data_IF_685652636442
#
_entry.id   IF_685652636442
#
_cell.length_a   1.000
_cell.length_b   1.000
_cell.length_c   1.000
_cell.angle_alpha   90.00
_cell.angle_beta   90.00
_cell.angle_gamma   90.00
#
_symmetry.space_group_name_H-M   'P 1'
#
loop_
_entity.id
_entity.type
_entity.pdbx_description
1 polymer ?
#
# COMPACT_ATOMS: atom_id res chain seq x y z
N UNK A 1 -3.66 -12.76 9.75
CA UNK A 1 -4.96 -12.29 9.58
C UNK A 1 -5.71 -13.46 8.90
N UNK A 2 -6.52 -14.17 9.04
CA UNK A 2 -7.27 -14.83 8.29
C UNK A 2 -9.49 -14.61 8.36
N UNK A 3 -9.72 -14.66 6.68
CA UNK A 3 -11.14 -14.98 7.17
C UNK A 3 -11.82 -16.15 6.43
N UNK A 4 -12.56 -16.47 7.58
CA UNK A 4 -12.87 -18.27 6.92
C UNK A 4 -14.57 -17.91 6.87
N UNK A 5 -15.19 -19.18 6.16
CA UNK A 5 -16.26 -19.54 5.12
C UNK A 5 -16.84 -20.92 5.68
N UNK A 6 -17.74 -21.28 6.81
CA UNK A 6 -17.91 -22.60 6.96
C UNK A 6 -16.27 -23.40 7.63
N UNK A 7 -15.77 -22.60 9.01
CA UNK A 7 -14.62 -23.08 9.04
C UNK A 7 -13.44 -23.28 7.99
N UNK A 8 -13.42 -23.21 6.60
CA UNK A 8 -12.54 -22.93 5.37
C UNK A 8 -12.06 -21.76 5.28
N UNK A 9 -10.70 -21.77 5.60
CA UNK A 9 -10.16 -20.38 4.89
C UNK A 9 -9.91 -19.80 3.66
N UNK A 10 -10.96 -18.84 3.58
CA UNK A 10 -11.08 -18.30 2.19
C UNK A 10 -10.28 -16.88 1.79
N UNK A 11 -9.82 -16.09 3.03
CA UNK A 11 -8.42 -14.99 2.55
C UNK A 11 -7.55 -14.81 3.82
N UNK A 12 -6.55 -14.90 3.49
CA UNK A 12 -5.11 -14.32 4.52
C UNK A 12 -4.67 -13.65 4.35
N UNK A 13 -4.08 -12.50 5.55
CA UNK A 13 -3.26 -11.65 5.07
C UNK A 13 -2.06 -11.61 6.07
N UNK A 14 -0.80 -11.78 5.24
CA UNK A 14 0.15 -11.29 6.63
C UNK A 14 0.42 -10.00 7.13
N UNK A 15 1.09 -9.71 8.40
CA UNK A 15 1.30 -8.22 8.53
C UNK A 15 2.09 -8.02 9.54
N UNK A 16 3.34 -7.59 8.96
CA UNK A 16 4.36 -7.62 10.09
C UNK A 16 3.93 -6.42 11.18
N UNK A 17 4.88 -6.86 11.91
CA UNK A 17 4.23 -5.66 13.45
C UNK A 17 5.76 -5.38 13.74
N UNK A 18 5.92 -4.35 13.91
CA UNK A 18 7.40 -3.65 14.50
C UNK A 18 6.99 -2.14 15.11
N UNK A 19 7.55 -2.39 16.70
CA UNK A 19 7.50 -1.08 17.40
C UNK A 19 6.40 -0.48 17.28
N UNK A 20 5.31 -1.14 17.47
CA UNK A 20 3.78 -1.04 17.44
C UNK A 20 3.21 -0.33 16.05
N UNK A 21 3.67 -0.34 15.15
CA UNK A 21 3.05 -0.18 13.41
C UNK A 21 3.26 -1.68 12.77
N UNK A 22 1.78 -1.59 12.26
CA UNK A 22 1.23 -2.89 12.17
C UNK A 22 1.40 -2.37 10.13
N UNK A 23 2.47 -3.66 9.23
CA UNK A 23 2.62 -3.04 7.97
C UNK A 23 1.73 -4.42 7.18
N UNK A 24 0.61 -4.15 5.91
CA UNK A 24 -0.09 -5.40 5.68
C UNK A 24 0.71 -5.77 4.09
N UNK A 25 1.73 -6.61 4.67
CA UNK A 25 2.55 -7.32 3.47
C UNK A 25 1.92 -7.51 2.39
N UNK A 26 1.07 -8.89 2.14
CA UNK A 26 0.53 -9.53 1.59
C UNK A 26 -0.74 -10.27 1.87
N UNK A 27 -1.78 -9.73 1.12
CA UNK A 27 -2.80 -10.46 0.74
C UNK A 27 -3.14 -11.58 0.16
N UNK A 28 -3.84 -12.85 0.02
CA UNK A 28 -4.46 -13.76 -1.46
C UNK A 28 -5.86 -14.59 -0.24
N UNK A 29 -6.57 -14.54 -1.37
CA UNK A 29 -8.08 -15.20 -1.28
C UNK A 29 -8.35 -16.09 -2.22
N UNK A 30 -9.17 -17.03 -2.06
CA UNK A 30 -9.95 -18.37 -2.84
C UNK A 30 -10.59 -17.29 -3.98
N UNK A 31 -9.96 -17.40 -5.25
CA UNK A 31 -10.70 -17.12 -5.99
C UNK A 31 -11.40 -17.37 -7.16
N UNK A 32 -12.41 -18.98 -6.25
CA UNK A 32 -13.45 -18.69 -6.50
C UNK A 32 -14.72 -18.11 -6.06
N UNK A 33 -14.08 -17.20 -5.02
CA UNK A 33 -15.15 -16.50 -4.17
C UNK A 33 -14.77 -14.85 -4.74
N UNK A 34 -13.93 -14.51 -5.69
CA UNK A 34 -13.74 -13.37 -5.88
C UNK A 34 -15.13 -12.35 -5.82
N UNK A 35 -15.98 -13.06 -6.41
CA UNK A 35 -17.47 -12.30 -6.81
C UNK A 35 -18.16 -11.35 -5.53
N UNK A 36 -17.52 -12.04 -4.19
CA UNK A 36 -17.83 -11.73 -2.67
C UNK A 36 -16.85 -10.84 -2.20
N UNK A 37 -15.69 -10.19 -3.20
CA UNK A 37 -14.30 -9.61 -2.60
C UNK A 37 -13.84 -10.05 -1.29
N UNK A 38 -13.53 -11.41 -1.18
CA UNK A 38 -13.07 -11.58 0.14
C UNK A 38 -11.35 -10.81 0.58
N UNK A 39 -10.71 -10.46 0.05
CA UNK A 39 -9.54 -9.55 0.14
C UNK A 39 -10.36 -8.68 0.71
N UNK A 40 -10.86 -7.87 0.41
CA UNK A 40 -11.70 -6.22 0.96
C UNK A 40 -12.19 -6.36 2.29
N UNK A 41 -13.12 -7.87 2.46
CA UNK A 41 -13.40 -8.51 3.76
C UNK A 41 -12.94 -8.48 5.15
N UNK A 42 -11.62 -8.90 4.60
CA UNK A 42 -10.24 -9.28 5.48
C UNK A 42 -9.75 -8.04 6.12
N UNK A 43 -9.81 -7.15 5.00
CA UNK A 43 -9.09 -5.90 5.11
C UNK A 43 -9.90 -5.38 6.12
N UNK A 44 -11.20 -4.86 5.96
CA UNK A 44 -12.16 -4.69 7.21
C UNK A 44 -12.16 -5.21 8.53
N UNK A 45 -11.87 -6.21 8.51
CA UNK A 45 -11.98 -7.03 9.48
C UNK A 45 -10.56 -6.85 10.12
N UNK A 46 -9.53 -6.89 9.89
CA UNK A 46 -8.26 -6.69 10.29
C UNK A 46 -8.01 -4.91 10.76
N UNK A 47 -8.70 -4.09 9.91
CA UNK A 47 -9.02 -3.07 10.68
C UNK A 47 -9.66 -2.59 11.78
N UNK A 48 -10.91 -3.34 12.10
CA UNK A 48 -11.57 -3.25 13.41
C UNK A 48 -10.37 -3.86 14.11
N UNK A 49 -10.02 -5.00 14.18
CA UNK A 49 -8.86 -5.80 14.71
C UNK A 49 -7.15 -4.91 15.27
N UNK A 50 -7.16 -3.96 14.51
CA UNK A 50 -5.78 -3.37 14.37
C UNK A 50 -6.51 -1.87 15.49
N UNK A 51 -7.14 -1.37 15.19
CA UNK A 51 -7.83 -0.62 16.02
C UNK A 51 -7.99 -1.10 17.47
N UNK A 52 -8.99 -2.40 17.57
CA UNK A 52 -9.12 -2.81 19.41
C UNK A 52 -7.90 -3.41 19.76
N UNK A 53 -6.86 -3.33 18.79
CA UNK A 53 -5.19 -3.97 19.62
C UNK A 53 -4.61 -2.61 19.81
N UNK A 54 -4.39 -1.89 21.68
CA UNK A 54 -3.88 -1.49 22.33
C UNK A 54 -2.20 -1.09 21.80
N UNK A 55 -1.35 -2.54 21.44
CA UNK A 55 -0.06 -2.37 20.76
C UNK A 55 -0.31 -2.00 19.29
N UNK A 56 -0.95 -1.98 19.08
CA UNK A 56 -1.00 -1.25 17.54
C UNK A 56 -1.32 0.48 17.43
N UNK A 57 -0.47 1.08 17.11
CA UNK A 57 -0.30 2.22 17.44
C UNK A 57 -0.85 3.04 15.93
N UNK A 58 0.05 2.19 14.86
CA UNK A 58 -0.70 2.79 13.64
C UNK A 58 -0.43 1.49 12.48
N UNK A 59 -1.17 1.51 11.37
CA UNK A 59 -1.36 -0.08 9.82
C UNK A 59 -1.01 1.03 8.84
N UNK A 60 -0.04 0.68 8.30
CA UNK A 60 0.51 0.78 6.80
C UNK A 60 -0.30 -0.38 5.64
N UNK A 61 -1.14 0.28 5.17
CA UNK A 61 -1.45 -0.31 3.68
C UNK A 61 -0.72 -1.22 3.35
N UNK A 62 0.74 -0.46 3.01
CA UNK A 62 2.00 -0.96 1.87
C UNK A 62 1.16 -0.68 0.38
N UNK A 63 -0.02 -0.19 0.15
CA UNK A 63 -0.69 0.04 -1.15
C UNK A 63 0.10 1.07 -1.73
N UNK A 64 -0.02 1.08 -3.22
CA UNK A 64 0.45 2.17 -3.78
C UNK A 64 -0.65 3.49 -3.68
N UNK A 65 -0.02 4.70 -3.98
CA UNK A 65 -0.62 5.61 -4.03
C UNK A 65 -2.11 5.65 -5.44
N UNK A 66 -3.28 6.04 -4.22
CA UNK A 66 -4.68 5.64 -5.09
C UNK A 66 -5.06 4.34 -5.18
N UNK A 67 -4.70 3.04 -3.96
CA UNK A 67 -5.37 2.33 -4.48
C UNK A 67 -6.89 2.04 -3.93
N UNK A 68 -7.71 1.76 -5.34
CA UNK A 68 -9.26 1.48 -5.21
C UNK A 68 -9.06 1.04 -4.12
N UNK A 69 -8.76 0.13 -3.24
CA UNK A 69 -9.89 -0.60 -2.36
C UNK A 69 -9.18 0.57 -0.63
N UNK A 70 -7.81 0.38 -0.43
CA UNK A 70 -7.59 1.07 0.29
C UNK A 70 -7.93 2.71 0.43
N UNK A 71 -7.94 3.25 -0.68
CA UNK A 71 -8.29 4.71 -0.47
C UNK A 71 -9.61 5.27 0.11
N UNK A 72 -10.67 3.96 0.02
CA UNK A 72 -11.90 4.59 0.25
C UNK A 72 -11.86 3.65 1.13
N UNK A 73 -11.24 2.68 1.79
CA UNK A 73 -10.99 1.87 3.54
C UNK A 73 -10.33 3.02 4.56
N UNK A 74 -9.67 3.53 3.99
CA UNK A 74 -9.06 4.59 5.42
C UNK A 74 -8.88 6.19 4.11
N UNK A 75 -8.86 6.71 5.14
CA UNK A 75 -9.19 8.53 4.52
C UNK A 75 -8.00 9.16 5.18
N UNK A 76 -7.36 8.89 6.08
CA UNK A 76 -6.12 9.12 6.91
C UNK A 76 -4.55 8.90 5.49
N UNK A 77 -3.82 10.00 5.62
CA UNK A 77 -2.62 9.55 4.46
C UNK A 77 -1.57 10.16 5.37
N UNK A 78 -0.21 9.40 5.39
CA UNK A 78 0.67 9.64 5.79
C UNK A 78 1.89 9.85 4.71
N UNK A 79 2.58 11.20 4.67
CA UNK A 79 3.47 11.27 3.59
C UNK A 79 4.93 10.34 3.52
N UNK A 80 5.17 9.07 2.73
CA UNK A 80 6.45 8.83 2.29
C UNK A 80 6.92 8.94 1.68
N UNK A 81 8.45 9.02 2.53
CA UNK A 81 9.60 9.58 1.56
C UNK A 81 11.26 8.38 1.17
N UNK A 82 11.84 9.33 0.49
CA UNK A 82 12.86 8.03 0.79
C UNK A 82 14.20 9.43 1.06
N UNK A 83 15.02 8.58 1.83
CA UNK A 83 16.22 9.29 2.49
C UNK A 83 17.35 8.84 1.75
N UNK A 84 18.33 9.41 1.00
CA UNK A 84 19.63 8.67 0.53
C UNK A 84 21.02 9.54 1.50
N UNK A 85 21.22 7.89 2.09
CA UNK A 85 22.55 8.63 2.82
C UNK A 85 23.92 8.45 2.07
N UNK A 86 24.87 8.98 2.34
CA UNK A 86 26.08 8.77 1.87
C UNK A 86 26.86 8.44 3.20
N UNK A 87 27.77 7.24 2.16
CA UNK A 87 27.84 5.97 3.39
C UNK A 87 29.57 6.68 3.35
N UNK A 88 30.25 7.27 3.36
CA UNK A 88 31.22 7.45 2.77
C UNK A 88 31.06 9.81 3.24
N UNK A 89 32.66 10.36 4.19
CA UNK A 89 32.75 11.51 4.20
C UNK A 89 32.11 12.29 3.17
N UNK A 90 32.71 11.84 1.85
CA UNK A 90 32.84 12.54 0.74
C UNK A 90 31.78 13.02 -0.17
N UNK A 91 30.69 11.95 0.34
CA UNK A 91 29.39 11.51 -0.50
C UNK A 91 28.55 12.49 -0.69
N UNK A 92 28.68 13.44 -0.06
CA UNK A 92 27.78 14.44 -0.32
C UNK A 92 27.22 14.98 -1.66
N UNK A 93 27.52 14.96 -2.25
CA UNK A 93 27.91 15.44 -3.71
C UNK A 93 27.03 14.33 -4.72
N UNK A 94 27.64 12.93 -4.28
CA UNK A 94 27.06 11.79 -5.13
C UNK A 94 25.38 11.61 -4.45
N UNK A 95 25.21 11.82 -3.23
CA UNK A 95 24.03 12.00 -2.76
C UNK A 95 22.86 12.55 -3.31
N UNK A 96 23.22 13.43 -3.17
CA UNK A 96 22.21 14.59 -3.50
C UNK A 96 22.19 14.29 -4.98
N UNK A 97 23.01 14.11 -5.69
CA UNK A 97 22.86 13.87 -7.37
C UNK A 97 22.08 12.52 -7.45
N UNK A 98 22.05 11.30 -6.46
CA UNK A 98 21.42 10.48 -6.66
C UNK A 98 19.87 10.90 -6.26
N UNK A 99 19.87 11.40 -5.13
CA UNK A 99 18.26 11.66 -4.59
C UNK A 99 17.65 12.65 -5.58
N UNK A 100 18.53 13.79 -6.24
CA UNK A 100 17.33 14.57 -7.21
C UNK A 100 17.11 13.80 -8.56
N UNK A 101 18.24 12.80 -8.78
CA UNK A 101 17.39 11.75 -10.39
C UNK A 101 16.58 10.80 -9.61
N UNK A 102 16.55 10.27 -8.51
CA UNK A 102 14.83 9.54 -8.00
C UNK A 102 14.04 10.21 -7.34
N UNK A 103 14.32 11.53 -7.45
CA UNK A 103 12.99 12.18 -7.58
C UNK A 103 12.51 12.82 -8.72
N UNK A 104 13.23 13.24 -9.62
CA UNK A 104 13.00 13.35 -11.07
C UNK A 104 12.26 12.28 -11.99
N UNK A 105 12.69 10.76 -11.56
CA UNK A 105 12.29 9.43 -12.00
C UNK A 105 10.58 9.03 -11.72
N UNK A 106 10.71 9.04 -10.11
CA UNK A 106 9.03 9.22 -9.46
C UNK A 106 8.48 10.16 -10.10
N UNK A 107 8.54 11.19 -10.56
CA UNK A 107 7.95 12.79 -10.84
C UNK A 107 7.34 12.30 -12.62
N UNK A 108 7.99 12.15 -13.13
CA UNK A 108 8.34 11.89 -14.18
C UNK A 108 7.08 10.41 -14.60
N UNK A 109 7.48 8.99 -13.63
CA UNK A 109 6.84 8.39 -13.77
C UNK A 109 5.23 8.35 -13.80
N UNK A 110 5.21 9.24 -12.11
CA UNK A 110 4.02 9.40 -11.79
C UNK A 110 3.23 10.41 -12.92
N UNK A 111 3.51 11.33 -13.80
CA UNK A 111 3.02 12.19 -14.64
C UNK A 111 2.65 11.25 -15.53
N UNK A 112 3.19 10.49 -15.76
CA UNK A 112 3.01 9.34 -17.44
C UNK A 112 2.04 8.11 -16.82
N UNK A 113 2.02 7.66 -15.47
CA UNK A 113 0.71 7.06 -14.86
C UNK A 113 -0.57 8.10 -14.91
N UNK A 114 -0.58 9.30 -14.65
CA UNK A 114 -1.55 10.26 -14.78
C UNK A 114 -2.13 10.56 -16.27
N UNK A 115 -1.15 10.37 -17.35
CA UNK A 115 -1.51 10.88 -18.88
C UNK A 115 -1.94 9.59 -19.04
N UNK A 116 -1.68 8.33 -18.85
CA UNK A 116 -1.98 7.34 -19.27
C UNK A 116 -3.43 6.83 -19.22
N UNK A 117 -3.83 7.10 -17.86
CA UNK A 117 -5.32 6.95 -17.09
C UNK A 117 -6.38 8.00 -17.24
N UNK A 118 -5.65 9.27 -18.28
CA UNK A 118 -6.81 10.17 -18.47
C UNK A 118 -7.29 9.94 -19.93
N UNK A 119 -5.82 9.41 -20.83
CA UNK A 119 -5.95 8.71 -22.02
C UNK A 119 -7.40 7.88 -22.22
N UNK A 120 -6.97 6.51 -21.29
CA UNK A 120 -7.92 5.59 -21.12
C UNK A 120 -9.45 5.83 -20.89
N UNK A 121 -9.81 6.78 -19.86
CA UNK A 121 -11.11 7.24 -19.68
C UNK A 121 -11.39 8.02 -20.83
N UNK A 122 -11.13 8.79 -21.55
CA UNK A 122 -11.65 9.14 -22.95
C UNK A 122 -11.68 8.26 -24.08
N UNK A 123 -10.62 6.76 -23.90
CA UNK A 123 -10.91 6.04 -25.14
C UNK A 123 -11.94 5.24 -24.27
N UNK A 124 -12.57 4.62 -23.57
CA UNK A 124 -13.08 3.65 -22.77
C UNK A 124 -14.63 4.44 -22.55
N UNK A 125 -15.23 5.43 -23.46
CA UNK A 125 -16.27 6.13 -22.55
C UNK A 125 -16.88 6.03 -24.67
N UNK A 126 -16.83 4.62 -25.15
CA UNK A 126 -17.93 3.89 -25.98
C UNK A 126 -18.68 2.93 -25.59
#
# INVERSE_FOLDING_TARGET
HSLTLDDRTIASLIVFVEAGVAYTWKTAYDETLAAYSPGTLLMIEVTRQHLDDPNIMMTDSCAVPDHPVMSRLWTERRPIGTLVIGLTPDADRLARQAASQLHLYRETRNMARLLRNRMKSLLGRR
#
